data_IF_084504388645
#
_entry.id   IF_084504388645
#
_cell.length_a   1.000
_cell.length_b   1.000
_cell.length_c   1.000
_cell.angle_alpha   90.00
_cell.angle_beta   90.00
_cell.angle_gamma   90.00
#
_symmetry.space_group_name_H-M   'P 1'
#
loop_
_entity.id
_entity.type
_entity.pdbx_description
1 polymer ?
#
# COMPACT_ATOMS: atom_id res chain seq x y z
N UNK A 1 -13.35 48.88 -27.47
CA UNK A 1 -14.57 47.47 -28.41
C UNK A 1 -14.55 48.60 -29.60
N UNK A 2 -14.13 48.11 -30.99
CA UNK A 2 -14.89 49.11 -31.94
C UNK A 2 -16.10 48.46 -32.30
N UNK A 3 -17.15 49.28 -32.52
CA UNK A 3 -18.65 49.56 -32.65
C UNK A 3 -18.20 49.00 -34.24
N UNK A 4 -18.60 47.69 -34.90
CA UNK A 4 -18.38 47.29 -36.28
C UNK A 4 -19.72 48.29 -36.63
N UNK A 5 -19.06 48.67 -38.15
CA UNK A 5 -19.60 49.13 -39.16
C UNK A 5 -21.37 48.83 -39.39
N UNK A 6 -22.27 49.61 -39.77
CA UNK A 6 -23.43 49.12 -39.58
C UNK A 6 -23.53 48.21 -41.47
N UNK A 7 -24.03 46.95 -41.22
CA UNK A 7 -24.13 46.46 -42.79
C UNK A 7 -25.18 47.74 -43.49
N UNK A 8 -24.81 47.78 -44.85
CA UNK A 8 -25.26 48.47 -46.15
C UNK A 8 -26.68 48.32 -46.32
N UNK A 9 -27.67 48.86 -46.52
CA UNK A 9 -29.00 49.11 -46.53
C UNK A 9 -29.35 47.12 -47.39
N UNK A 10 -28.61 47.01 -47.91
CA UNK A 10 -29.06 45.93 -48.96
C UNK A 10 -28.56 44.49 -48.53
N UNK A 11 -27.83 44.77 -47.44
CA UNK A 11 -26.93 43.45 -46.90
C UNK A 11 -27.75 42.86 -45.51
N UNK A 12 -28.41 44.22 -45.13
CA UNK A 12 -29.71 43.67 -44.00
C UNK A 12 -30.42 42.36 -43.95
N UNK A 13 -30.21 41.42 -43.30
CA UNK A 13 -31.71 40.44 -43.22
C UNK A 13 -32.66 40.41 -42.93
N UNK A 14 -33.80 40.30 -43.86
CA UNK A 14 -34.97 40.89 -43.51
C UNK A 14 -35.63 40.31 -42.37
N UNK A 15 -35.85 41.78 -40.91
CA UNK A 15 -35.91 41.64 -40.00
C UNK A 15 -37.93 41.48 -40.25
N UNK A 16 -38.26 40.49 -39.59
CA UNK A 16 -39.78 40.65 -39.57
C UNK A 16 -40.32 41.62 -39.28
N UNK A 17 -41.53 42.50 -40.20
CA UNK A 17 -42.47 43.70 -40.09
C UNK A 17 -43.55 43.37 -38.70
N UNK A 18 -43.00 44.18 -37.49
CA UNK A 18 -43.51 44.22 -36.94
C UNK A 18 -44.77 45.67 -36.34
N UNK A 19 -45.81 45.51 -35.35
CA UNK A 19 -46.03 46.53 -34.90
C UNK A 19 -45.70 47.37 -33.75
N UNK A 20 -45.02 48.67 -33.83
CA UNK A 20 -44.60 49.36 -32.73
C UNK A 20 -45.58 49.27 -31.86
N UNK A 21 -45.18 49.49 -30.74
CA UNK A 21 -45.95 49.51 -29.26
C UNK A 21 -46.32 50.88 -28.89
N UNK A 22 -47.68 50.91 -28.86
CA UNK A 22 -47.92 51.95 -28.76
C UNK A 22 -47.65 52.85 -27.39
N UNK A 23 -47.40 54.30 -27.63
CA UNK A 23 -46.87 55.28 -26.56
C UNK A 23 -47.40 56.29 -26.51
N UNK A 24 -47.63 57.28 -25.57
CA UNK A 24 -47.77 58.81 -25.90
C UNK A 24 -46.89 59.51 -26.54
N UNK A 25 -47.29 60.15 -27.66
CA UNK A 25 -46.51 60.96 -28.71
C UNK A 25 -45.48 61.99 -27.95
N UNK A 26 -44.09 61.70 -27.59
CA UNK A 26 -43.06 62.30 -27.00
C UNK A 26 -42.22 62.57 -28.11
N UNK A 27 -41.45 63.66 -27.92
CA UNK A 27 -40.31 64.12 -29.04
C UNK A 27 -38.93 63.52 -29.20
N UNK A 28 -38.53 63.26 -27.39
CA UNK A 28 -37.31 62.34 -27.14
C UNK A 28 -38.04 61.33 -26.69
N UNK A 29 -38.95 60.98 -26.95
CA UNK A 29 -39.92 59.10 -26.50
C UNK A 29 -39.59 58.28 -27.43
N UNK A 30 -39.68 56.86 -27.13
CA UNK A 30 -39.66 55.98 -28.26
C UNK A 30 -41.05 55.55 -29.10
N UNK A 31 -40.86 56.50 -29.90
CA UNK A 31 -41.44 56.71 -31.12
C UNK A 31 -41.52 55.64 -32.00
N UNK A 32 -42.37 54.98 -32.94
CA UNK A 32 -42.63 53.84 -33.62
C UNK A 32 -40.86 53.83 -34.62
N UNK A 33 -40.69 55.06 -35.13
CA UNK A 33 -39.96 54.69 -35.91
C UNK A 33 -38.46 54.62 -35.36
N UNK A 34 -38.31 55.16 -33.76
CA UNK A 34 -36.85 54.49 -33.30
C UNK A 34 -37.18 53.19 -32.67
N UNK A 35 -38.16 52.87 -32.29
CA UNK A 35 -38.77 51.11 -32.29
C UNK A 35 -38.25 50.37 -33.54
N UNK A 36 -38.45 50.46 -34.80
CA UNK A 36 -38.05 49.75 -35.90
C UNK A 36 -36.68 50.09 -36.10
N UNK A 37 -35.85 51.55 -35.84
CA UNK A 37 -34.39 51.48 -36.15
C UNK A 37 -33.67 51.20 -35.22
N UNK A 38 -34.21 50.99 -33.56
CA UNK A 38 -33.50 50.01 -32.76
C UNK A 38 -33.42 48.50 -32.93
N UNK A 39 -34.94 47.87 -33.56
CA UNK A 39 -34.21 46.41 -33.76
C UNK A 39 -33.44 46.02 -34.99
N UNK A 40 -33.09 47.10 -36.24
CA UNK A 40 -32.73 47.05 -37.13
C UNK A 40 -30.99 47.35 -36.44
N UNK A 41 -31.01 48.01 -35.32
CA UNK A 41 -29.28 48.33 -34.97
C UNK A 41 -29.45 47.14 -34.21
N UNK A 42 -30.36 46.31 -33.87
CA UNK A 42 -29.93 44.98 -32.44
C UNK A 42 -29.46 44.23 -33.56
N UNK A 43 -29.93 44.09 -34.96
CA UNK A 43 -29.96 43.16 -36.00
C UNK A 43 -28.25 43.12 -36.76
N UNK A 44 -27.95 44.72 -36.64
CA UNK A 44 -26.70 44.97 -36.68
C UNK A 44 -25.49 44.31 -36.10
N UNK A 45 -26.07 44.43 -34.39
CA UNK A 45 -24.76 45.00 -33.40
C UNK A 45 -24.67 43.77 -32.62
N UNK A 46 -26.21 42.57 -32.81
CA UNK A 46 -26.36 41.78 -31.44
C UNK A 46 -26.44 42.22 -30.17
N UNK A 47 -26.05 43.34 -29.87
CA UNK A 47 -25.81 44.03 -28.69
C UNK A 47 -27.11 45.05 -28.16
N UNK A 48 -27.48 44.72 -27.02
CA UNK A 48 -28.65 45.70 -26.94
C UNK A 48 -28.31 47.15 -26.32
N UNK A 49 -27.41 47.17 -25.93
CA UNK A 49 -26.43 48.64 -25.29
C UNK A 49 -26.23 49.02 -26.78
N UNK A 50 -25.72 48.52 -27.49
CA UNK A 50 -25.35 49.18 -28.96
C UNK A 50 -26.18 49.82 -29.64
N UNK A 51 -27.22 48.65 -29.69
CA UNK A 51 -28.26 49.18 -30.64
C UNK A 51 -29.27 50.62 -29.65
N UNK A 52 -29.50 50.50 -28.62
CA UNK A 52 -29.60 51.40 -28.05
C UNK A 52 -29.22 52.56 -28.09
N UNK A 53 -28.25 52.64 -28.05
CA UNK A 53 -26.73 53.91 -28.22
C UNK A 53 -27.05 54.90 -29.28
N UNK A 54 -27.27 53.60 -31.01
CA UNK A 54 -27.57 54.21 -31.68
C UNK A 54 -28.80 54.48 -32.38
N UNK A 55 -30.08 54.52 -31.73
CA UNK A 55 -31.35 55.07 -31.63
C UNK A 55 -31.39 56.59 -30.62
N UNK A 56 -30.01 56.88 -29.98
CA UNK A 56 -29.88 57.66 -28.63
C UNK A 56 -30.99 57.34 -27.75
N UNK A 57 -31.00 56.10 -27.16
CA UNK A 57 -31.80 56.11 -26.65
C UNK A 57 -31.12 54.92 -25.35
N UNK A 58 -31.77 54.88 -24.30
CA UNK A 58 -31.17 54.21 -22.90
C UNK A 58 -31.71 52.40 -23.54
N UNK A 59 -30.80 51.93 -22.58
CA UNK A 59 -31.24 50.37 -22.70
C UNK A 59 -31.95 49.64 -21.75
N UNK A 60 -32.52 50.74 -20.77
CA UNK A 60 -33.39 49.87 -19.89
C UNK A 60 -35.00 50.20 -20.39
N UNK A 61 -34.76 51.46 -21.14
CA UNK A 61 -35.92 51.89 -21.97
C UNK A 61 -36.69 50.92 -23.03
N UNK A 62 -35.86 50.26 -23.65
CA UNK A 62 -35.82 49.22 -24.55
C UNK A 62 -36.58 48.40 -23.56
N UNK A 63 -35.71 47.31 -23.07
CA UNK A 63 -36.55 46.64 -21.89
C UNK A 63 -37.72 46.86 -21.91
N UNK A 64 -38.22 47.91 -20.75
CA UNK A 64 -39.02 48.33 -20.50
C UNK A 64 -40.52 48.50 -21.20
N UNK A 65 -40.23 48.34 -22.61
CA UNK A 65 -41.03 48.55 -23.99
C UNK A 65 -41.15 47.06 -24.07
N UNK A 66 -40.10 46.25 -23.90
CA UNK A 66 -40.58 44.99 -24.45
C UNK A 66 -41.39 44.05 -23.46
N UNK A 67 -41.49 44.59 -21.90
CA UNK A 67 -42.48 43.98 -21.28
C UNK A 67 -44.15 44.62 -20.55
N UNK A 68 -44.44 45.27 -22.24
CA UNK A 68 -45.51 45.83 -22.45
C UNK A 68 -46.78 44.84 -22.50
N UNK A 69 -47.80 44.87 -22.20
CA UNK A 69 -48.95 44.25 -22.77
C UNK A 69 -49.11 43.71 -24.39
N UNK A 70 -49.37 44.81 -24.63
CA UNK A 70 -48.81 45.19 -26.34
C UNK A 70 -47.70 44.96 -27.16
N UNK A 71 -46.59 44.55 -26.30
CA UNK A 71 -45.49 44.81 -27.02
C UNK A 71 -45.12 42.68 -28.01
N UNK A 72 -45.97 41.96 -27.69
CA UNK A 72 -45.48 40.89 -28.72
C UNK A 72 -44.96 40.88 -29.85
N UNK A 73 -45.16 41.07 -30.64
CA UNK A 73 -44.91 41.64 -31.85
C UNK A 73 -43.56 42.49 -32.03
N UNK A 74 -43.19 43.45 -31.08
CA UNK A 74 -41.74 43.88 -30.96
C UNK A 74 -40.93 42.84 -30.72
N UNK A 75 -41.57 42.59 -29.06
CA UNK A 75 -40.66 41.01 -28.86
C UNK A 75 -40.15 40.12 -29.45
N UNK A 76 -41.06 39.61 -30.51
CA UNK A 76 -40.95 38.46 -31.54
C UNK A 76 -39.48 39.07 -32.60
N UNK A 77 -39.60 40.19 -33.14
CA UNK A 77 -39.00 40.93 -33.58
C UNK A 77 -37.71 41.42 -32.84
N UNK A 78 -37.63 41.91 -31.62
CA UNK A 78 -36.30 41.67 -30.95
C UNK A 78 -35.52 40.40 -31.25
N UNK A 79 -36.16 39.04 -30.58
CA UNK A 79 -35.37 37.72 -30.70
C UNK A 79 -35.29 37.46 -31.94
N UNK A 80 -35.67 37.60 -33.09
CA UNK A 80 -35.32 37.21 -34.45
C UNK A 80 -34.19 38.25 -34.71
N UNK A 81 -33.98 39.81 -34.46
CA UNK A 81 -33.01 40.12 -34.22
C UNK A 81 -31.70 40.12 -33.66
N UNK A 82 -31.79 39.63 -32.09
CA UNK A 82 -30.76 38.70 -32.07
C UNK A 82 -29.81 37.44 -32.27
N UNK A 83 -30.88 36.70 -32.96
CA UNK A 83 -30.46 35.65 -33.47
C UNK A 83 -29.58 35.80 -34.81
N UNK A 84 -29.72 37.21 -35.25
CA UNK A 84 -29.08 37.30 -36.89
C UNK A 84 -27.86 38.40 -36.15
N UNK A 85 -27.75 39.31 -34.50
CA UNK A 85 -26.54 39.53 -34.59
C UNK A 85 -25.73 38.32 -33.92
N UNK A 86 -26.13 37.26 -33.56
CA UNK A 86 -25.67 36.02 -32.76
C UNK A 86 -24.98 35.14 -34.09
N UNK A 87 -25.39 35.12 -35.40
CA UNK A 87 -24.84 34.47 -36.27
C UNK A 87 -24.02 35.16 -36.93
N UNK A 88 -23.98 36.71 -37.01
CA UNK A 88 -22.79 37.29 -37.16
C UNK A 88 -21.53 37.89 -36.46
N UNK A 89 -22.08 37.11 -35.12
CA UNK A 89 -20.60 36.87 -34.18
C UNK A 89 -20.00 35.80 -34.33
N UNK A 90 -20.56 34.60 -35.31
CA UNK A 90 -20.17 33.86 -35.54
C UNK A 90 -19.30 34.04 -36.64
N UNK A 91 -19.72 34.47 -37.77
CA UNK A 91 -19.11 35.06 -38.98
C UNK A 91 -17.71 35.77 -38.68
N UNK A 92 -17.65 37.10 -37.50
CA UNK A 92 -16.06 37.41 -36.84
C UNK A 92 -15.60 36.61 -36.49
N UNK A 93 -15.94 35.57 -35.35
CA UNK A 93 -15.17 34.87 -34.90
C UNK A 93 -14.09 33.85 -35.64
N UNK A 94 -14.83 33.50 -36.80
CA UNK A 94 -14.27 32.68 -37.66
C UNK A 94 -13.21 33.22 -38.50
N UNK A 95 -13.59 34.89 -39.14
CA UNK A 95 -12.84 35.54 -39.94
C UNK A 95 -11.85 36.10 -38.88
N UNK A 96 -11.65 36.14 -37.35
CA UNK A 96 -10.79 36.48 -36.89
C UNK A 96 -9.69 35.25 -36.78
N UNK A 97 -10.30 34.29 -36.28
CA UNK A 97 -9.56 33.12 -35.95
C UNK A 97 -8.69 33.10 -37.46
N UNK A 98 -9.17 33.09 -38.51
CA UNK A 98 -8.37 32.75 -39.90
C UNK A 98 -7.16 34.06 -40.08
N UNK A 99 -7.67 35.72 -39.90
CA UNK A 99 -7.04 36.37 -40.14
C UNK A 99 -6.35 36.90 -39.63
N UNK A 100 -6.03 37.11 -38.32
CA UNK A 100 -5.90 37.56 -37.09
C UNK A 100 -6.70 38.88 -36.52
N UNK A 101 -6.18 38.93 -35.77
CA UNK A 101 -6.81 40.93 -34.79
C UNK A 101 -5.51 42.10 -35.30
N UNK A 102 -5.52 42.93 -36.13
CA UNK A 102 -4.77 44.14 -36.62
C UNK A 102 -4.48 45.16 -35.17
N UNK A 103 -3.32 44.61 -34.68
CA UNK A 103 -3.36 45.46 -33.59
C UNK A 103 -1.87 46.50 -34.22
N UNK A 104 -2.19 47.81 -33.53
CA UNK A 104 -1.33 49.10 -33.68
C UNK A 104 -0.14 49.11 -32.96
N UNK A 105 0.61 49.36 -33.44
CA UNK A 105 2.34 49.24 -32.73
C UNK A 105 2.38 50.91 -32.75
N UNK A 106 2.61 51.29 -31.73
CA UNK A 106 3.05 53.04 -31.67
C UNK A 106 4.35 53.04 -30.94
N UNK A 107 5.15 53.81 -31.28
CA UNK A 107 6.37 53.96 -31.17
C UNK A 107 6.16 55.85 -31.07
N UNK A 108 6.90 56.25 -29.59
CA UNK A 108 6.81 57.86 -29.58
C UNK A 108 5.42 58.78 -30.20
N UNK A 109 4.40 58.07 -29.45
CA UNK A 109 3.55 58.57 -29.81
C UNK A 109 2.31 58.20 -31.54
N UNK A 110 3.55 58.25 -31.86
CA UNK A 110 2.71 57.75 -33.54
C UNK A 110 2.97 56.46 -34.01
N UNK A 111 1.34 55.86 -34.64
CA UNK A 111 1.69 54.46 -35.22
C UNK A 111 2.77 54.43 -36.49
N UNK A 112 3.24 53.27 -35.62
CA UNK A 112 4.74 53.13 -36.98
C UNK A 112 4.57 51.51 -38.29
N UNK A 113 3.30 50.72 -37.36
CA UNK A 113 2.91 49.69 -38.04
C UNK A 113 1.68 48.95 -37.45
N UNK A 114 1.72 47.76 -37.69
CA UNK A 114 0.42 47.19 -37.59
C UNK A 114 0.97 45.51 -36.91
N UNK A 115 0.83 44.54 -35.79
CA UNK A 115 1.13 42.80 -36.06
C UNK A 115 -0.57 42.15 -35.79
N UNK A 116 -0.58 41.26 -36.56
CA UNK A 116 -1.52 40.95 -36.50
C UNK A 116 -1.53 39.53 -35.26
N UNK A 117 -2.23 39.68 -34.31
CA UNK A 117 -2.59 38.58 -33.32
C UNK A 117 -4.16 38.03 -33.25
N UNK A 118 -3.24 36.59 -33.17
CA UNK A 118 -4.00 35.61 -33.57
C UNK A 118 -4.26 34.78 -32.09
N UNK A 119 -5.87 34.28 -31.84
CA UNK A 119 -6.29 33.87 -30.59
C UNK A 119 -6.53 32.48 -30.89
N UNK A 120 -5.51 32.02 -30.34
CA UNK A 120 -5.32 29.93 -30.38
C UNK A 120 -6.67 29.50 -29.94
N UNK A 121 -7.30 30.30 -28.83
CA UNK A 121 -8.50 29.69 -28.21
C UNK A 121 -9.84 29.97 -28.57
N UNK A 122 -9.67 31.12 -29.22
CA UNK A 122 -11.16 30.89 -30.47
C UNK A 122 -10.76 30.17 -31.09
N UNK A 123 -9.52 29.83 -31.95
CA UNK A 123 -9.72 28.76 -32.63
C UNK A 123 -10.09 27.38 -32.55
N UNK A 124 -9.08 27.37 -31.49
CA UNK A 124 -9.57 26.18 -30.28
C UNK A 124 -11.59 25.81 -30.19
N UNK A 125 -11.86 26.77 -29.77
CA UNK A 125 -13.42 27.14 -29.49
C UNK A 125 -13.82 26.68 -30.79
N UNK A 126 -13.93 26.94 -32.14
CA UNK A 126 -14.44 26.88 -33.58
C UNK A 126 -14.27 25.48 -33.52
N UNK A 127 -13.29 25.01 -33.55
CA UNK A 127 -12.70 23.76 -34.50
C UNK A 127 -13.73 22.41 -33.41
N UNK A 128 -13.77 22.92 -31.65
CA UNK A 128 -14.31 22.28 -30.97
C UNK A 128 -15.55 21.73 -31.13
N UNK A 129 -16.56 23.26 -31.68
CA UNK A 129 -17.97 23.08 -32.07
C UNK A 129 -18.51 22.46 -33.74
N UNK A 130 -18.09 23.09 -34.03
CA UNK A 130 -17.62 22.55 -35.92
C UNK A 130 -17.45 21.04 -35.85
N UNK A 131 -16.30 20.59 -35.58
CA UNK A 131 -15.82 19.17 -35.34
C UNK A 131 -15.30 18.36 -34.50
N UNK A 132 -16.76 18.51 -33.61
CA UNK A 132 -16.98 17.46 -32.33
C UNK A 132 -16.23 16.42 -32.06
N UNK A 133 -16.49 15.43 -33.50
CA UNK A 133 -16.04 14.06 -33.36
C UNK A 133 -14.77 14.06 -33.02
N UNK A 134 -13.80 15.32 -34.04
CA UNK A 134 -12.22 15.24 -34.03
C UNK A 134 -11.83 15.98 -32.81
N UNK A 135 -12.28 16.97 -32.07
CA UNK A 135 -12.06 17.91 -31.41
C UNK A 135 -12.80 18.01 -29.84
N UNK A 136 -13.85 17.22 -30.15
CA UNK A 136 -14.82 17.41 -28.81
C UNK A 136 -13.97 16.99 -27.57
N UNK A 137 -14.88 17.32 -26.56
CA UNK A 137 -14.44 16.85 -25.23
C UNK A 137 -14.16 15.89 -24.62
N UNK A 138 -14.04 14.90 -25.54
CA UNK A 138 -14.39 13.38 -25.27
C UNK A 138 -12.69 13.00 -25.66
N UNK A 139 -11.90 13.70 -26.11
CA UNK A 139 -10.61 13.16 -26.65
C UNK A 139 -9.75 13.42 -25.86
N UNK A 140 -9.83 14.72 -25.20
CA UNK A 140 -9.13 15.56 -24.05
C UNK A 140 -8.83 14.67 -22.32
N UNK A 141 -8.24 13.81 -22.68
CA UNK A 141 -8.09 13.16 -21.15
C UNK A 141 -7.84 14.39 -20.09
N UNK A 142 -8.61 14.83 -18.82
CA UNK A 142 -8.12 15.25 -18.48
C UNK A 142 -6.79 15.54 -17.87
N UNK A 143 -6.05 16.23 -17.46
CA UNK A 143 -5.09 16.60 -17.15
C UNK A 143 -4.60 15.02 -15.70
N UNK A 144 -3.46 14.46 -16.51
CA UNK A 144 -3.46 13.28 -15.34
C UNK A 144 -2.51 13.30 -14.32
N UNK A 145 -3.73 13.44 -13.21
CA UNK A 145 -2.74 13.76 -11.85
C UNK A 145 -1.43 13.41 -11.17
N UNK A 146 -0.64 14.14 -10.59
CA UNK A 146 0.87 13.43 -10.63
C UNK A 146 0.74 12.07 -10.09
N UNK A 147 -0.12 11.33 -9.37
CA UNK A 147 -0.10 10.19 -8.90
C UNK A 147 -0.15 9.05 -10.01
N UNK A 148 -1.44 9.57 -10.58
CA UNK A 148 -1.60 8.40 -12.30
C UNK A 148 -0.64 8.65 -12.67
N UNK A 149 0.50 9.59 -12.77
CA UNK A 149 1.78 9.39 -13.71
C UNK A 149 2.59 8.72 -12.91
N UNK A 150 2.56 8.78 -11.95
CA UNK A 150 3.92 8.23 -11.05
C UNK A 150 3.28 6.55 -10.85
N UNK A 151 2.19 6.20 -10.78
CA UNK A 151 1.51 4.90 -11.20
C UNK A 151 1.64 4.52 -11.96
N UNK A 152 1.42 4.44 -13.29
CA UNK A 152 1.62 4.16 -14.47
C UNK A 152 3.41 4.06 -14.83
N UNK A 153 4.04 5.03 -14.36
CA UNK A 153 5.90 4.91 -14.46
C UNK A 153 6.01 3.69 -14.17
N UNK A 154 5.78 3.60 -12.43
CA UNK A 154 6.28 2.71 -11.85
C UNK A 154 5.50 1.06 -12.09
N UNK A 155 4.52 0.98 -12.83
CA UNK A 155 4.23 0.29 -13.86
C UNK A 155 4.56 -0.48 -15.00
N UNK A 156 5.12 0.34 -15.60
CA UNK A 156 5.48 0.29 -17.31
C UNK A 156 6.65 0.72 -17.13
N UNK A 157 7.47 0.77 -15.87
CA UNK A 157 9.11 0.60 -16.65
C UNK A 157 9.59 -0.58 -16.66
N UNK A 158 10.31 -0.62 -17.69
CA UNK A 158 10.69 -2.18 -18.00
C UNK A 158 12.02 -2.18 -17.15
N UNK A 159 13.36 -1.02 -16.87
CA UNK A 159 13.99 -1.54 -16.36
C UNK A 159 13.25 -2.44 -14.57
N UNK A 160 12.65 -1.46 -14.16
CA UNK A 160 12.25 -1.73 -13.21
C UNK A 160 11.33 -3.26 -13.09
N UNK A 161 10.90 -3.69 -13.87
CA UNK A 161 10.48 -5.13 -13.88
C UNK A 161 11.23 -5.89 -14.16
N UNK A 162 12.32 -5.45 -15.29
CA UNK A 162 13.40 -6.30 -15.71
C UNK A 162 14.41 -6.40 -13.99
N UNK A 163 15.14 -5.48 -12.87
CA UNK A 163 15.44 -5.38 -11.97
C UNK A 163 14.38 -6.64 -10.67
N UNK A 164 13.54 -6.48 -11.08
CA UNK A 164 12.32 -7.25 -9.81
C UNK A 164 12.96 -8.81 -10.80
N UNK A 165 12.75 -9.11 -11.91
CA UNK A 165 13.08 -10.50 -12.36
C UNK A 165 14.13 -10.76 -11.88
N UNK A 166 15.57 -10.02 -12.39
CA UNK A 166 16.66 -10.43 -11.58
C UNK A 166 16.76 -10.92 -10.40
N UNK A 167 16.28 -9.97 -10.17
CA UNK A 167 16.29 -10.45 -8.18
C UNK A 167 15.73 -11.47 -7.78
N UNK A 168 14.26 -11.81 -8.29
CA UNK A 168 14.05 -13.34 -8.04
C UNK A 168 14.53 -14.31 -8.46
N UNK A 169 15.68 -13.99 -9.92
CA UNK A 169 16.00 -15.20 -10.28
C UNK A 169 17.18 -15.23 -9.26
N UNK A 170 18.06 -14.20 -8.83
CA UNK A 170 19.09 -14.46 -7.78
C UNK A 170 18.86 -14.98 -6.78
N UNK A 171 17.33 -14.74 -5.97
CA UNK A 171 17.11 -15.51 -5.13
C UNK A 171 16.37 -16.75 -5.48
N UNK A 172 16.12 -17.39 -6.30
CA UNK A 172 15.97 -18.67 -6.43
C UNK A 172 16.97 -19.67 -6.61
N UNK A 173 17.86 -18.75 -7.67
CA UNK A 173 19.28 -19.52 -7.28
C UNK A 173 19.84 -19.34 -6.02
N UNK A 174 19.53 -18.71 -5.20
CA UNK A 174 20.39 -18.87 -3.70
C UNK A 174 19.79 -19.95 -2.79
N UNK A 175 18.39 -20.09 -3.30
CA UNK A 175 17.78 -21.21 -2.62
C UNK A 175 17.61 -22.38 -3.52
N UNK A 176 18.30 -22.51 -4.34
CA UNK A 176 18.41 -23.85 -4.96
C UNK A 176 20.23 -24.36 -4.62
N UNK A 177 20.86 -23.30 -4.67
CA UNK A 177 22.00 -23.55 -4.07
C UNK A 177 22.54 -23.77 -2.58
N UNK A 178 21.13 -23.70 -1.76
CA UNK A 178 21.51 -23.72 -0.33
C UNK A 178 20.30 -25.30 -0.24
N UNK A 179 19.36 -25.62 -1.15
CA UNK A 179 19.02 -26.89 -1.13
C UNK A 179 20.29 -28.02 -1.68
N UNK A 180 20.95 -27.63 -2.57
CA UNK A 180 22.06 -28.32 -3.67
C UNK A 180 22.70 -28.51 -2.53
N UNK A 181 23.63 -27.63 -1.36
CA UNK A 181 24.27 -28.04 -0.37
C UNK A 181 24.21 -28.72 0.81
N UNK A 182 22.39 -28.84 1.29
CA UNK A 182 21.89 -29.06 2.26
C UNK A 182 21.95 -30.66 1.42
N UNK A 183 21.37 -31.24 0.23
CA UNK A 183 21.53 -32.50 -0.44
C UNK A 183 22.70 -33.18 -0.59
N UNK A 184 24.01 -32.21 -0.92
CA UNK A 184 25.19 -33.03 -0.86
C UNK A 184 25.81 -33.28 0.82
N UNK A 185 25.41 -32.89 1.78
CA UNK A 185 26.18 -32.99 2.72
C UNK A 185 25.96 -34.64 2.84
N UNK A 186 27.33 -35.35 3.48
CA UNK A 186 27.14 -36.68 3.65
C UNK A 186 26.29 -37.56 4.40
N UNK A 187 25.16 -37.55 3.95
CA UNK A 187 23.89 -38.51 4.58
C UNK A 187 24.61 -39.99 5.44
N UNK A 188 25.81 -40.44 4.65
CA UNK A 188 26.24 -41.58 5.62
C UNK A 188 27.18 -40.71 7.23
N UNK A 189 27.72 -39.49 7.31
CA UNK A 189 28.20 -39.59 8.45
C UNK A 189 27.08 -38.93 9.15
N UNK A 190 25.86 -38.23 8.56
CA UNK A 190 24.97 -38.12 9.71
C UNK A 190 24.21 -39.31 10.03
N UNK A 191 24.08 -39.98 9.04
CA UNK A 191 23.75 -41.69 9.60
C UNK A 191 24.65 -42.22 10.94
N UNK A 192 26.18 -42.62 10.65
CA UNK A 192 26.81 -43.17 11.39
C UNK A 192 26.82 -42.03 12.85
N UNK A 193 26.35 -40.91 12.86
CA UNK A 193 26.43 -40.28 14.22
C UNK A 193 25.20 -40.72 14.97
N UNK A 194 24.08 -40.81 14.02
CA UNK A 194 22.41 -41.07 14.56
C UNK A 194 22.77 -42.58 15.48
N UNK A 195 23.79 -43.68 14.42
CA UNK A 195 24.22 -45.48 14.97
C UNK A 195 25.08 -45.01 16.46
N UNK A 196 25.77 -43.76 16.15
CA UNK A 196 26.74 -44.09 17.69
C UNK A 196 25.84 -43.44 18.73
N UNK A 197 24.86 -42.21 18.58
CA UNK A 197 24.09 -41.73 19.52
C UNK A 197 23.03 -42.72 20.47
N UNK A 198 22.03 -43.59 19.17
CA UNK A 198 21.43 -44.80 19.33
C UNK A 198 22.30 -45.85 20.73
N UNK A 199 23.78 -46.00 20.15
CA UNK A 199 24.21 -47.22 21.08
C UNK A 199 24.74 -46.31 22.25
N UNK A 200 25.06 -45.33 22.23
CA UNK A 200 24.95 -44.39 23.76
C UNK A 200 23.66 -44.32 24.46
N UNK A 201 22.36 -44.52 23.76
CA UNK A 201 21.45 -44.58 24.85
C UNK A 201 21.41 -45.94 25.31
N UNK A 202 21.21 -47.15 24.32
CA UNK A 202 21.57 -48.30 24.60
C UNK A 202 22.38 -48.38 25.69
N UNK A 203 23.71 -47.77 25.80
CA UNK A 203 24.67 -47.68 27.11
C UNK A 203 24.07 -47.50 28.20
N UNK A 204 23.30 -46.17 27.98
CA UNK A 204 22.71 -45.50 28.87
C UNK A 204 21.94 -46.28 29.87
N UNK A 205 20.45 -46.94 28.90
CA UNK A 205 19.91 -47.71 29.77
C UNK A 205 20.36 -48.79 30.33
N UNK A 206 21.25 -49.68 29.69
CA UNK A 206 21.78 -50.91 30.23
C UNK A 206 22.68 -50.04 31.68
N UNK A 207 23.21 -49.03 32.29
CA UNK A 207 24.00 -48.19 33.14
C UNK A 207 22.53 -48.37 33.89
N UNK A 208 21.30 -47.82 33.68
CA UNK A 208 20.17 -47.16 34.43
C UNK A 208 19.63 -48.63 35.09
N UNK A 209 19.58 -49.96 34.27
CA UNK A 209 18.36 -50.97 34.75
C UNK A 209 19.82 -51.76 35.41
N UNK A 210 21.17 -51.74 35.20
CA UNK A 210 22.62 -52.48 36.32
C UNK A 210 22.11 -51.41 37.95
N UNK A 211 21.44 -50.28 38.12
CA UNK A 211 21.73 -49.30 38.85
C UNK A 211 23.82 -48.77 38.52
N UNK A 212 24.11 -48.80 38.00
CA UNK A 212 25.10 -48.17 37.51
C UNK A 212 25.02 -46.41 37.14
N UNK A 213 24.52 -45.84 38.45
CA UNK A 213 24.43 -44.47 38.25
C UNK A 213 25.30 -43.38 37.54
N UNK A 214 26.20 -43.69 37.91
CA UNK A 214 27.92 -42.92 37.33
C UNK A 214 28.24 -43.26 36.02
N UNK A 215 27.58 -44.26 35.61
CA UNK A 215 27.95 -44.63 34.34
C UNK A 215 26.39 -44.23 33.13
N UNK A 216 25.51 -44.52 33.91
CA UNK A 216 24.74 -44.03 33.46
C UNK A 216 24.54 -42.29 33.04
N UNK A 217 25.03 -41.32 34.12
CA UNK A 217 24.72 -40.09 34.03
C UNK A 217 26.01 -39.44 33.22
N UNK A 218 26.94 -40.30 33.15
CA UNK A 218 28.43 -39.52 32.28
C UNK A 218 27.83 -40.07 31.07
N UNK A 219 27.40 -41.10 30.62
CA UNK A 219 26.87 -41.76 29.35
C UNK A 219 25.73 -40.35 28.85
N UNK A 220 25.22 -40.00 29.91
CA UNK A 220 23.47 -39.24 29.81
C UNK A 220 23.96 -37.58 29.36
N UNK A 221 25.58 -37.10 29.79
CA UNK A 221 25.89 -35.97 29.79
C UNK A 221 26.28 -36.07 28.18
N UNK A 222 27.64 -37.48 27.50
CA UNK A 222 27.73 -37.03 26.52
C UNK A 222 26.40 -37.37 25.54
N UNK A 223 25.31 -37.73 25.80
CA UNK A 223 24.04 -37.89 24.89
C UNK A 223 23.91 -36.25 24.85
N UNK A 224 23.17 -35.89 25.69
CA UNK A 224 23.36 -34.19 26.04
C UNK A 224 24.07 -33.32 25.61
N UNK A 225 25.48 -33.74 25.10
CA UNK A 225 26.35 -32.36 25.06
C UNK A 225 26.27 -33.19 23.38
N UNK A 226 25.83 -33.89 22.77
CA UNK A 226 25.82 -34.50 20.88
C UNK A 226 24.75 -33.56 20.96
N UNK A 227 23.40 -33.88 21.57
CA UNK A 227 22.21 -33.10 21.22
C UNK A 227 22.01 -31.46 21.29
N UNK A 228 23.21 -30.83 22.23
CA UNK A 228 23.25 -29.65 21.82
C UNK A 228 23.65 -29.06 21.05
N UNK A 229 25.15 -29.72 20.48
CA UNK A 229 26.17 -29.30 19.45
C UNK A 229 24.87 -29.82 18.04
N UNK A 230 24.11 -30.47 17.89
CA UNK A 230 23.66 -30.95 16.72
C UNK A 230 22.42 -29.76 16.53
N UNK A 231 21.86 -29.18 18.08
CA UNK A 231 20.59 -28.19 18.13
C UNK A 231 21.10 -26.82 17.65
N UNK A 232 22.54 -26.63 18.06
CA UNK A 232 22.75 -25.01 18.40
C UNK A 232 24.01 -25.26 17.00
N UNK A 233 24.44 -25.85 16.57
CA UNK A 233 25.52 -26.04 15.31
C UNK A 233 25.36 -25.20 14.42
N UNK A 234 25.96 -24.04 13.97
CA UNK A 234 25.86 -23.32 13.10
C UNK A 234 24.26 -22.27 13.51
N UNK A 235 24.06 -22.27 14.17
CA UNK A 235 23.04 -20.65 14.52
C UNK A 235 23.91 -19.72 15.29
N UNK A 236 24.73 -19.48 15.68
CA UNK A 236 25.58 -18.79 16.52
C UNK A 236 25.36 -17.31 16.38
N UNK A 237 25.16 -17.15 14.60
CA UNK A 237 24.50 -15.25 14.35
C UNK A 237 23.14 -15.75 15.00
N UNK A 238 22.38 -16.41 14.68
CA UNK A 238 21.19 -16.28 15.12
C UNK A 238 20.69 -16.23 16.64
N UNK A 239 21.44 -16.81 16.95
CA UNK A 239 21.83 -16.65 18.79
C UNK A 239 22.43 -15.26 18.99
N UNK A 240 23.12 -14.99 18.11
CA UNK A 240 23.99 -13.48 18.77
C UNK A 240 22.65 -12.33 18.52
N UNK A 241 21.96 -12.18 17.93
CA UNK A 241 21.24 -11.54 17.07
C UNK A 241 19.65 -11.76 18.31
N UNK A 242 19.47 -12.61 18.70
CA UNK A 242 18.89 -12.80 19.67
C UNK A 242 18.93 -12.24 20.75
N UNK A 243 20.26 -11.88 21.75
CA UNK A 243 20.83 -11.34 22.21
C UNK A 243 21.45 -10.09 22.28
N UNK A 244 21.13 -9.38 21.09
CA UNK A 244 22.28 -8.34 20.77
C UNK A 244 21.28 -6.94 20.58
N UNK A 245 19.54 -7.39 19.47
CA UNK A 245 19.42 -6.43 19.24
C UNK A 245 18.49 -5.18 20.61
N UNK A 246 19.04 -4.16 20.04
CA UNK A 246 18.59 -2.99 21.39
C UNK A 246 17.21 -2.59 21.02
N UNK A 247 16.62 -2.70 19.96
CA UNK A 247 15.88 -1.92 19.10
C UNK A 247 14.04 -2.49 19.57
N UNK A 248 14.15 -3.16 20.67
CA UNK A 248 12.78 -3.56 21.28
C UNK A 248 11.43 -4.19 20.16
N UNK A 249 11.91 -4.55 19.04
CA UNK A 249 11.61 -5.69 18.38
C UNK A 249 12.61 -7.14 18.28
N UNK A 250 12.75 -7.33 19.25
CA UNK A 250 12.99 -8.78 19.06
C UNK A 250 11.99 -9.66 17.96
N UNK A 251 12.56 -10.52 17.27
CA UNK A 251 11.62 -11.00 16.51
C UNK A 251 11.02 -12.01 17.43
N UNK A 252 9.84 -12.34 17.21
CA UNK A 252 8.65 -13.13 17.97
C UNK A 252 9.06 -14.75 18.07
N UNK A 253 10.64 -14.85 18.49
CA UNK A 253 11.31 -16.30 18.12
C UNK A 253 10.59 -16.93 19.71
N UNK A 254 10.42 -16.09 20.71
CA UNK A 254 10.31 -16.23 21.74
C UNK A 254 8.63 -16.67 21.61
N UNK A 255 7.71 -16.43 20.69
CA UNK A 255 6.40 -17.01 20.01
C UNK A 255 6.63 -18.20 19.08
N UNK A 256 7.43 -18.50 18.56
CA UNK A 256 7.83 -19.78 17.76
C UNK A 256 8.54 -20.67 18.52
N UNK A 257 7.05 -21.64 18.77
CA UNK A 257 7.26 -22.91 19.77
C UNK A 257 7.98 -23.56 19.22
N UNK A 258 8.71 -23.44 18.38
CA UNK A 258 10.07 -24.75 17.74
C UNK A 258 11.73 -23.72 18.16
N UNK A 259 11.59 -22.63 18.60
CA UNK A 259 13.08 -22.46 19.34
C UNK A 259 14.35 -23.66 19.90
N UNK A 260 13.46 -24.55 20.19
CA UNK A 260 14.63 -26.06 20.49
C UNK A 260 13.84 -27.08 19.62
N UNK A 261 13.02 -26.89 19.15
CA UNK A 261 12.12 -28.05 18.51
C UNK A 261 12.74 -28.75 17.15
N UNK A 262 14.03 -28.35 16.57
CA UNK A 262 14.61 -28.60 15.62
C UNK A 262 14.38 -29.92 14.98
N UNK A 263 13.88 -30.43 13.32
CA UNK A 263 13.92 -31.55 13.46
C UNK A 263 15.02 -32.68 13.58
N UNK A 264 16.61 -32.34 13.36
CA UNK A 264 17.25 -33.13 14.51
C UNK A 264 16.78 -33.75 15.92
N UNK A 265 16.81 -32.52 16.37
CA UNK A 265 16.07 -32.85 17.88
C UNK A 265 14.92 -33.50 17.94
N UNK A 266 14.14 -33.35 16.97
CA UNK A 266 12.53 -34.19 16.92
C UNK A 266 12.98 -35.81 16.58
N UNK A 267 14.06 -36.03 15.74
CA UNK A 267 14.77 -37.32 15.29
C UNK A 267 15.55 -38.17 16.65
N UNK A 268 16.25 -37.48 17.14
CA UNK A 268 16.93 -38.12 18.24
C UNK A 268 16.00 -38.32 19.43
N UNK A 269 15.01 -37.66 19.93
CA UNK A 269 13.55 -38.13 20.67
C UNK A 269 13.23 -39.66 20.17
N UNK A 270 12.77 -39.22 18.95
CA UNK A 270 12.51 -40.58 18.35
C UNK A 270 13.41 -41.60 18.76
N UNK A 271 14.54 -41.67 18.55
CA UNK A 271 15.73 -42.50 18.59
C UNK A 271 15.87 -42.88 20.19
N UNK A 272 15.86 -42.19 21.12
CA UNK A 272 15.66 -42.69 22.76
C UNK A 272 14.16 -43.10 23.30
N UNK A 273 13.20 -42.67 22.89
CA UNK A 273 11.72 -43.47 23.07
C UNK A 273 11.75 -44.98 22.70
N UNK A 274 12.36 -45.05 21.40
CA UNK A 274 12.46 -46.27 20.50
C UNK A 274 13.57 -47.44 21.25
N UNK A 275 14.37 -46.63 22.07
CA UNK A 275 15.16 -47.20 22.71
C UNK A 275 14.86 -48.11 24.14
N UNK A 276 14.05 -47.02 24.41
CA UNK A 276 13.36 -47.12 25.84
C UNK A 276 12.09 -48.12 26.04
N UNK A 277 11.27 -47.58 25.04
CA UNK A 277 9.79 -48.52 24.43
C UNK A 277 10.04 -49.69 24.24
N UNK A 278 11.07 -50.32 23.76
CA UNK A 278 11.31 -51.31 23.19
C UNK A 278 11.13 -52.90 23.85
N UNK A 279 11.30 -52.57 25.18
CA UNK A 279 10.99 -53.93 25.93
C UNK A 279 11.11 -53.75 27.14
N UNK A 280 9.87 -54.20 27.87
CA UNK A 280 9.74 -54.33 29.51
C UNK A 280 9.17 -53.37 30.13
N UNK A 281 7.67 -53.20 29.60
CA UNK A 281 6.76 -52.07 30.43
C UNK A 281 7.20 -51.22 31.84
N UNK A 282 7.94 -50.45 31.76
CA UNK A 282 7.99 -49.83 33.16
C UNK A 282 8.47 -48.08 33.45
N UNK A 283 8.96 -48.25 32.61
CA UNK A 283 9.95 -47.11 32.48
C UNK A 283 9.89 -46.22 31.41
N UNK A 284 8.74 -44.92 31.06
CA UNK A 284 8.61 -44.07 29.58
C UNK A 284 9.48 -43.07 30.22
N UNK A 285 10.72 -42.74 30.08
CA UNK A 285 11.66 -41.59 30.25
C UNK A 285 10.65 -40.25 30.34
N UNK A 286 10.58 -39.26 30.84
CA UNK A 286 9.70 -38.31 30.74
C UNK A 286 9.88 -37.87 29.87
N UNK A 287 9.16 -36.76 28.76
CA UNK A 287 9.48 -36.08 27.60
C UNK A 287 10.09 -35.02 27.89
N UNK A 288 11.49 -35.28 27.41
CA UNK A 288 11.90 -33.78 26.83
C UNK A 288 11.08 -32.19 26.93
N UNK A 289 11.13 -31.68 27.21
CA UNK A 289 10.43 -30.38 27.60
C UNK A 289 10.79 -29.83 26.05
N UNK A 290 10.33 -30.45 24.93
CA UNK A 290 10.42 -29.54 23.61
C UNK A 290 8.87 -29.16 23.51
N UNK A 291 9.11 -27.99 22.87
CA UNK A 291 8.49 -26.18 23.40
C UNK A 291 7.00 -26.53 22.67
N UNK A 292 6.71 -27.19 23.52
CA UNK A 292 4.42 -27.17 23.54
C UNK A 292 4.40 -27.02 24.36
N UNK A 293 5.16 -25.98 25.13
CA UNK A 293 4.89 -25.46 25.97
C UNK A 293 3.30 -23.86 25.90
N UNK A 294 2.18 -24.33 25.78
CA UNK A 294 1.20 -23.05 26.50
C UNK A 294 1.96 -23.26 27.58
N UNK A 295 2.82 -22.28 27.82
CA UNK A 295 3.27 -21.79 29.19
C UNK A 295 1.77 -21.79 29.98
N UNK A 296 1.37 -22.44 31.07
CA UNK A 296 -0.15 -21.72 31.86
C UNK A 296 -0.23 -20.19 31.94
N UNK A 297 -1.29 -20.36 32.07
CA UNK A 297 -1.40 -18.60 32.51
C UNK A 297 -1.18 -18.49 33.92
N UNK A 298 0.35 -17.95 34.01
CA UNK A 298 0.53 -17.62 35.31
C UNK A 298 1.82 -18.56 35.95
N UNK A 299 2.90 -17.22 36.33
CA UNK A 299 3.65 -17.86 37.03
C UNK A 299 3.17 -18.85 38.53
N UNK A 300 3.46 -19.96 38.23
CA UNK A 300 3.23 -20.49 39.57
C UNK A 300 2.39 -22.03 39.53
N UNK A 301 1.80 -22.33 38.16
CA UNK A 301 1.37 -23.33 37.46
C UNK A 301 2.38 -24.96 37.12
N UNK A 302 2.58 -25.77 38.41
CA UNK A 302 3.16 -26.70 38.15
C UNK A 302 3.21 -27.93 36.71
N UNK A 303 4.05 -28.37 36.05
CA UNK A 303 4.03 -28.63 35.33
C UNK A 303 3.55 -29.95 34.53
N UNK A 304 2.75 -30.90 35.93
CA UNK A 304 2.46 -32.23 36.02
C UNK A 304 1.16 -32.15 36.60
N UNK A 305 0.10 -31.29 36.30
CA UNK A 305 -1.15 -31.35 37.07
C UNK A 305 -1.89 -32.90 37.27
N UNK A 306 -2.89 -32.83 37.94
CA UNK A 306 -3.46 -34.11 39.12
C UNK A 306 -3.37 -33.88 40.15
N UNK A 307 -4.51 -34.67 40.55
CA UNK A 307 -5.14 -35.23 41.99
C UNK A 307 -4.09 -35.88 43.08
N UNK A 308 -3.07 -36.14 42.57
CA UNK A 308 -1.95 -36.70 43.15
C UNK A 308 -0.26 -36.35 42.54
N UNK A 309 -0.38 -34.95 42.50
CA UNK A 309 0.45 -34.17 42.30
C UNK A 309 1.65 -33.82 43.37
N UNK A 310 1.27 -33.76 44.34
CA UNK A 310 1.70 -32.91 45.83
C UNK A 310 2.45 -34.51 46.33
N UNK A 311 1.80 -35.62 46.02
CA UNK A 311 2.26 -36.98 46.35
C UNK A 311 3.50 -37.31 45.52
N UNK A 312 3.38 -37.39 44.27
CA UNK A 312 4.60 -37.49 43.11
C UNK A 312 5.34 -36.50 43.38
N UNK A 313 5.40 -35.56 43.77
CA UNK A 313 6.21 -34.40 44.33
C UNK A 313 6.94 -35.04 45.88
N UNK A 314 6.58 -35.09 46.85
CA UNK A 314 7.03 -35.29 47.83
C UNK A 314 7.71 -36.58 47.49
N UNK A 315 7.20 -37.79 47.00
CA UNK A 315 8.12 -39.36 46.53
C UNK A 315 9.43 -38.62 45.57
N UNK A 316 9.66 -37.79 44.82
CA UNK A 316 10.43 -37.34 44.15
C UNK A 316 11.58 -36.52 44.85
N UNK A 317 11.34 -35.64 45.81
CA UNK A 317 11.96 -35.24 46.73
C UNK A 317 12.42 -36.04 48.08
N UNK A 318 12.16 -36.64 48.36
CA UNK A 318 12.41 -37.76 49.15
C UNK A 318 13.46 -38.90 48.42
N UNK A 319 13.10 -39.22 47.15
CA UNK A 319 14.06 -40.28 46.34
C UNK A 319 15.48 -38.99 45.93
N UNK A 320 15.23 -37.98 45.55
CA UNK A 320 16.41 -37.14 45.23
C UNK A 320 17.19 -37.15 46.82
N UNK A 321 16.23 -36.69 48.06
CA UNK A 321 17.37 -37.21 49.19
C UNK A 321 18.59 -37.99 49.19
N UNK A 322 17.74 -39.87 49.16
CA UNK A 322 18.29 -40.38 49.22
C UNK A 322 19.79 -40.93 48.08
N UNK A 323 19.03 -40.34 46.75
CA UNK A 323 20.32 -40.15 45.76
C UNK A 323 21.50 -39.46 46.16
N UNK A 324 20.90 -37.95 47.24
CA UNK A 324 22.24 -37.15 47.54
C UNK A 324 22.43 -37.91 48.61
N UNK A 325 22.31 -38.93 49.55
CA UNK A 325 23.02 -39.08 50.57
C UNK A 325 23.96 -40.27 50.01
N UNK A 326 23.48 -41.37 49.18
CA UNK A 326 23.98 -41.95 48.39
C UNK A 326 25.24 -41.80 47.57
N UNK A 327 25.12 -40.58 46.93
CA UNK A 327 26.20 -39.71 46.29
C UNK A 327 27.23 -39.39 47.41
N UNK A 328 26.69 -38.94 48.25
CA UNK A 328 27.77 -38.64 49.90
C UNK A 328 28.48 -39.95 50.29
N UNK A 329 28.15 -40.79 50.17
CA UNK A 329 28.65 -42.25 50.50
C UNK A 329 29.25 -42.51 49.26
N UNK A 330 29.12 -42.82 48.28
CA UNK A 330 29.74 -43.03 46.78
C UNK A 330 31.25 -41.86 47.25
N UNK A 331 31.25 -40.76 47.12
CA UNK A 331 32.46 -39.82 47.07
C UNK A 331 33.72 -39.70 48.34
N UNK A 332 32.22 -40.11 49.29
CA UNK A 332 33.69 -40.44 50.43
C UNK A 332 33.86 -42.13 50.57
N UNK A 333 33.28 -42.79 50.11
CA UNK A 333 34.70 -44.17 49.77
C UNK A 333 35.71 -44.04 48.38
N UNK A 334 35.70 -42.83 48.02
CA UNK A 334 36.99 -42.82 47.18
C UNK A 334 38.07 -42.43 47.77
N UNK A 335 38.45 -42.22 48.88
CA UNK A 335 39.63 -42.15 49.66
C UNK A 335 39.77 -42.28 51.01
N UNK A 336 40.61 -42.83 51.96
CA UNK A 336 40.40 -42.77 53.04
C UNK A 336 40.29 -42.05 54.36
N UNK A 337 41.04 -40.80 54.00
CA UNK A 337 40.72 -39.82 54.95
C UNK A 337 38.92 -39.47 54.55
N UNK A 338 38.39 -39.47 53.08
CA UNK A 338 36.94 -38.90 53.38
C UNK A 338 36.06 -39.70 53.61
N UNK A 339 36.66 -40.98 53.79
CA UNK A 339 35.92 -42.23 54.10
C UNK A 339 35.91 -42.41 55.96
N UNK A 340 36.62 -41.86 56.47
CA UNK A 340 37.00 -41.92 58.32
C UNK A 340 35.99 -41.17 58.39
N UNK A 341 35.80 -39.53 57.98
CA UNK A 341 35.36 -38.55 58.20
C UNK A 341 33.64 -39.37 58.00
N UNK A 342 33.46 -39.43 57.17
CA UNK A 342 31.59 -40.02 57.05
C UNK A 342 31.63 -41.13 57.80
N UNK A 343 32.11 -42.16 58.15
CA UNK A 343 32.13 -43.03 58.85
C UNK A 343 31.47 -42.66 60.63
N UNK A 344 32.51 -41.93 60.80
CA UNK A 344 31.90 -41.03 61.91
C UNK A 344 31.19 -40.08 62.32
N UNK A 345 30.58 -39.15 61.49
CA UNK A 345 29.63 -38.84 60.64
C UNK A 345 27.97 -39.43 61.21
N UNK A 346 28.19 -41.10 60.83
CA UNK A 346 26.74 -41.88 60.82
C UNK A 346 26.79 -43.05 62.40
N UNK A 347 27.96 -42.55 63.37
CA UNK A 347 27.88 -43.19 64.46
C UNK A 347 27.41 -42.34 65.84
N UNK A 348 26.97 -41.69 65.64
CA UNK A 348 26.32 -40.13 66.34
C UNK A 348 24.80 -40.49 66.11
#
# INVERSE_FOLDING_TARGET
MQILPPLPPGERPPIPHFTPVARKYRSDGWTPERQRAFVAALADTGSVTAAARRVNMASEGAYALRRQPDAESFAAAWEAALDHGVRRLADIAIDRAMNGVPVPIFWRGEQVGEKRWFNDRLLMFILKHHMPARYGAGLLAAPRSREQIEQEAAENCPVCKQRAVDEAEAKAKEEADRAAALAAFPSKWLMDLFKRYRAKVLSERRHRLAGEVIAADYTLRQLTHIELMLSMGGRTTEMLDMWSTEDGQTPSILHDNNLFADPVSKILDGIRREVWARQDGGLERPALPHHHRKLPPGHGQDPWPGDTQAERKAARRAAQARIAEAQAEWEAAWKEETWAVWRASRSE
#
